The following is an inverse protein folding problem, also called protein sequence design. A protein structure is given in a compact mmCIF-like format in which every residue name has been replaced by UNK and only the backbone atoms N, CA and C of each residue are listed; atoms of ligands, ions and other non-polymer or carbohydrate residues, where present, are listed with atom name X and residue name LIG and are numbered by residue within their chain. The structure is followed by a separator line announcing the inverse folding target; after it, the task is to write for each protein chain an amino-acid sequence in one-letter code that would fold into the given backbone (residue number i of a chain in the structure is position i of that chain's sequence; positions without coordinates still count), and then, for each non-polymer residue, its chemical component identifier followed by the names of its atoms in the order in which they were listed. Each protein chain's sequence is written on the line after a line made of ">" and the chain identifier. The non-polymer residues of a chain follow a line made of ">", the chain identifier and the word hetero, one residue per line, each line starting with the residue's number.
data_IF_265804075469
#
_entry.id   IF_265804075469
#
_cell.length_a   1.000
_cell.length_b   1.000
_cell.length_c   1.000
_cell.angle_alpha   90.00
_cell.angle_beta   90.00
_cell.angle_gamma   90.00
#
_symmetry.space_group_name_H-M   'P 1'
#
loop_
_entity.id
_entity.type
_entity.pdbx_description
1 polymer ?
#
# COMPACT_ATOMS: atom_id res chain seq x y z
N UNK A 1 12.54 15.66 -49.96
CA UNK A 1 13.23 15.20 -49.33
C UNK A 1 13.19 14.67 -47.77
N UNK A 2 12.04 14.43 -47.13
CA UNK A 2 11.91 14.27 -45.78
C UNK A 2 12.66 13.15 -44.77
N UNK A 3 13.27 13.75 -44.02
CA UNK A 3 14.10 12.68 -43.15
C UNK A 3 12.86 12.05 -42.34
N UNK A 4 12.84 10.85 -42.48
CA UNK A 4 12.24 9.49 -41.32
C UNK A 4 12.61 10.13 -39.93
N UNK A 5 11.28 10.68 -39.19
CA UNK A 5 11.15 10.18 -38.18
C UNK A 5 12.06 9.22 -37.03
N UNK A 6 12.89 10.74 -36.09
CA UNK A 6 13.17 10.25 -35.16
C UNK A 6 12.62 8.71 -34.23
N UNK A 7 12.85 7.72 -34.11
CA UNK A 7 12.33 6.75 -33.57
C UNK A 7 12.90 6.65 -32.22
N UNK A 8 11.46 7.31 -31.39
CA UNK A 8 11.62 7.40 -30.07
C UNK A 8 11.57 5.94 -29.08
N UNK A 9 13.25 5.87 -28.80
CA UNK A 9 13.67 4.96 -28.06
C UNK A 9 13.45 5.41 -26.33
N UNK A 10 12.25 4.16 -26.54
CA UNK A 10 11.78 4.20 -24.43
C UNK A 10 12.92 3.62 -23.65
N UNK A 11 13.25 4.52 -23.63
CA UNK A 11 14.14 4.30 -22.08
C UNK A 11 13.81 4.43 -20.56
N UNK A 12 13.45 2.89 -20.99
CA UNK A 12 12.94 1.88 -19.33
C UNK A 12 13.98 1.98 -18.16
N UNK A 13 14.06 2.59 -17.27
CA UNK A 13 14.88 2.39 -16.12
C UNK A 13 14.30 1.21 -15.17
N UNK A 14 14.87 0.04 -14.89
CA UNK A 14 14.81 -0.71 -13.80
C UNK A 14 15.34 -0.20 -12.64
N UNK A 15 13.89 -0.52 -11.77
CA UNK A 15 14.14 -0.51 -10.56
C UNK A 15 14.60 -1.57 -9.82
N UNK A 16 15.86 -1.06 -8.96
CA UNK A 16 15.89 -2.17 -8.34
C UNK A 16 15.06 -3.14 -7.96
N UNK A 17 15.72 -4.54 -7.55
CA UNK A 17 14.98 -5.52 -7.36
C UNK A 17 15.48 -6.74 -6.87
N UNK A 18 15.03 -7.11 -5.70
CA UNK A 18 15.94 -8.45 -5.14
C UNK A 18 14.79 -9.73 -4.68
N UNK A 19 15.22 -11.18 -5.41
CA UNK A 19 14.45 -12.18 -5.83
C UNK A 19 14.14 -12.71 -4.57
N UNK A 20 12.89 -12.60 -3.73
CA UNK A 20 12.41 -13.77 -3.19
C UNK A 20 11.79 -14.78 -3.17
N UNK A 21 12.04 -15.88 -2.78
CA UNK A 21 11.51 -17.62 -3.17
C UNK A 21 11.08 -18.06 -2.15
N UNK A 22 9.60 -18.16 -1.90
CA UNK A 22 9.21 -18.89 -1.34
C UNK A 22 7.89 -20.16 -1.55
N UNK A 23 7.74 -21.58 -0.71
CA UNK A 23 7.14 -22.58 -0.49
C UNK A 23 5.61 -22.25 -0.59
N UNK A 24 4.81 -22.74 -1.44
CA UNK A 24 2.87 -22.14 -1.64
C UNK A 24 2.56 -23.52 -1.66
N UNK A 25 1.74 -23.41 -0.25
CA UNK A 25 0.51 -25.08 -0.50
C UNK A 25 0.42 -25.04 -1.96
N UNK A 26 0.38 -26.24 -2.40
CA UNK A 26 -0.01 -26.26 -4.07
C UNK A 26 -1.30 -26.38 -4.54
N UNK A 27 -2.52 -26.06 -3.60
CA UNK A 27 -3.90 -25.94 -3.85
C UNK A 27 -3.46 -24.08 -3.94
N UNK A 28 -3.23 -23.78 -2.63
CA UNK A 28 -2.86 -22.36 -2.67
C UNK A 28 -2.59 -21.87 -4.50
N UNK A 29 -1.79 -22.29 -4.54
CA UNK A 29 -0.87 -21.65 -5.98
C UNK A 29 -1.95 -22.21 -7.07
N UNK A 30 -3.12 -23.66 -7.06
CA UNK A 30 -4.27 -23.58 -7.88
C UNK A 30 -4.99 -22.65 -8.01
N UNK A 31 -5.54 -22.30 -6.78
CA UNK A 31 -6.53 -20.83 -6.57
C UNK A 31 -5.90 -19.71 -6.79
N UNK A 32 -4.70 -19.36 -6.91
CA UNK A 32 -4.13 -18.34 -7.21
C UNK A 32 -4.27 -18.23 -8.61
N UNK A 33 -3.47 -19.35 -9.67
CA UNK A 33 -3.70 -19.77 -11.11
C UNK A 33 -5.04 -19.60 -11.32
N UNK A 34 -6.07 -19.86 -10.96
CA UNK A 34 -7.79 -19.71 -11.23
C UNK A 34 -7.79 -18.23 -11.37
N UNK A 35 -7.80 -17.64 -10.50
CA UNK A 35 -8.46 -16.47 -10.16
C UNK A 35 -7.09 -15.32 -10.95
N UNK A 36 -5.87 -15.69 -11.49
CA UNK A 36 -5.21 -14.81 -12.47
C UNK A 36 -5.31 -15.09 -13.75
N UNK A 37 -6.05 -16.11 -13.68
CA UNK A 37 -6.48 -15.96 -15.41
C UNK A 37 -8.17 -15.54 -15.33
N UNK A 38 -8.35 -15.66 -14.48
CA UNK A 38 -10.15 -14.90 -14.40
C UNK A 38 -10.58 -13.29 -14.34
N UNK A 39 -8.89 -12.81 -14.16
CA UNK A 39 -8.60 -11.66 -14.44
C UNK A 39 -7.97 -11.24 -15.22
N UNK A 40 -7.95 -12.24 -16.34
CA UNK A 40 -6.34 -11.88 -17.41
C UNK A 40 -5.41 -11.89 -17.14
N UNK A 41 -4.75 -11.67 -16.21
CA UNK A 41 -3.37 -11.46 -15.34
C UNK A 41 -2.30 -12.88 -15.46
N UNK A 42 -1.01 -12.75 -15.47
CA UNK A 42 -0.55 -13.85 -15.39
C UNK A 42 -0.44 -13.54 -13.40
N UNK A 43 0.15 -15.33 -13.24
CA UNK A 43 0.44 -15.39 -12.35
C UNK A 43 1.10 -14.86 -11.16
N UNK A 44 2.40 -13.95 -11.84
CA UNK A 44 3.14 -13.06 -10.99
C UNK A 44 2.82 -11.91 -10.59
N UNK A 45 1.93 -11.29 -11.32
CA UNK A 45 1.36 -9.60 -11.61
C UNK A 45 0.41 -10.29 -10.75
N UNK A 46 -0.61 -11.23 -10.71
CA UNK A 46 -1.67 -11.20 -9.57
C UNK A 46 -1.16 -11.16 -7.87
N UNK A 47 0.27 -12.07 -7.97
CA UNK A 47 1.23 -11.87 -6.80
C UNK A 47 1.63 -11.07 -6.20
N UNK A 48 2.18 -10.21 -7.08
CA UNK A 48 2.40 -8.31 -7.21
C UNK A 48 1.28 -7.78 -6.20
N UNK A 49 0.41 -8.00 -7.18
CA UNK A 49 -0.76 -7.10 -6.92
C UNK A 49 -1.35 -7.07 -5.32
N UNK A 50 -1.59 -8.54 -4.99
CA UNK A 50 -1.68 -9.27 -3.53
C UNK A 50 -1.22 -8.38 -2.34
N UNK A 51 0.14 -8.83 -2.81
CA UNK A 51 1.30 -8.37 -1.84
C UNK A 51 1.50 -6.67 -1.62
N UNK A 52 0.92 -6.32 -2.69
CA UNK A 52 0.86 -4.26 -2.80
C UNK A 52 0.34 -4.17 -2.04
N UNK A 53 -0.99 -4.62 -2.22
CA UNK A 53 -2.38 -4.02 -2.13
C UNK A 53 -2.63 -4.50 -0.30
N UNK A 54 -1.99 -5.72 0.19
CA UNK A 54 -2.20 -5.84 1.61
C UNK A 54 -0.73 -4.33 2.50
N UNK A 55 0.32 -5.10 1.80
CA UNK A 55 1.19 -4.12 2.39
C UNK A 55 0.71 -2.47 1.95
N UNK A 56 0.66 -1.67 1.12
CA UNK A 56 -0.51 -0.47 1.07
C UNK A 56 -1.08 -0.01 2.06
N UNK A 57 -2.32 -1.16 2.66
CA UNK A 57 -3.36 -0.98 3.39
C UNK A 57 -2.58 -1.30 4.85
N UNK A 58 -1.39 -2.16 4.82
CA UNK A 58 -1.34 -1.86 6.77
C UNK A 58 -0.12 -0.86 7.12
N UNK A 59 0.68 -0.61 6.09
CA UNK A 59 1.58 0.74 5.56
C UNK A 59 0.52 2.05 6.34
N UNK A 60 -0.57 2.05 5.45
CA UNK A 60 -1.65 3.19 5.82
C UNK A 60 -1.85 3.28 6.99
N UNK A 61 -2.33 2.69 7.28
CA UNK A 61 -3.01 2.34 8.93
C UNK A 61 -1.77 2.13 9.83
N UNK A 62 -0.45 2.00 9.57
CA UNK A 62 0.44 2.04 10.81
C UNK A 62 0.86 3.36 10.82
N UNK A 63 0.34 4.49 9.51
CA UNK A 63 1.08 5.74 9.79
C UNK A 63 -0.08 6.42 10.04
N UNK A 64 -1.20 6.40 9.94
CA UNK A 64 -2.59 6.75 10.98
C UNK A 64 -2.29 6.81 12.09
N UNK A 65 -1.56 5.61 12.75
CA UNK A 65 -2.19 5.46 14.29
C UNK A 65 -1.02 6.40 14.60
N UNK A 66 0.51 6.14 13.96
CA UNK A 66 1.29 7.41 14.65
C UNK A 66 1.33 8.64 14.23
N UNK A 67 0.28 9.43 13.43
CA UNK A 67 -0.03 10.51 13.44
C UNK A 67 -1.20 10.57 14.59
N UNK A 68 -2.29 9.87 15.14
CA UNK A 68 -2.80 10.40 15.77
C UNK A 68 -2.00 9.97 17.36
N UNK A 69 -1.00 9.06 17.71
CA UNK A 69 0.08 9.16 18.50
C UNK A 69 0.38 10.56 18.60
N UNK A 70 0.94 11.06 18.02
CA UNK A 70 1.63 12.23 17.72
C UNK A 70 1.03 13.44 18.30
N UNK A 71 -0.61 13.63 17.63
CA UNK A 71 -1.60 14.36 17.91
C UNK A 71 -1.87 14.12 19.93
N UNK A 72 -1.82 13.26 20.01
CA UNK A 72 -2.41 13.06 21.40
C UNK A 72 -1.23 13.44 22.26
N UNK A 73 0.16 13.16 21.82
CA UNK A 73 1.33 14.09 22.66
C UNK A 73 1.56 15.71 22.50
N UNK A 74 1.01 15.91 21.65
CA UNK A 74 0.83 17.27 21.20
C UNK A 74 -0.27 18.30 21.93
N UNK A 75 -1.41 17.19 22.32
CA UNK A 75 -2.87 18.10 23.06
C UNK A 75 -2.01 18.00 24.22
N UNK A 76 -1.28 17.02 24.88
CA UNK A 76 -1.14 16.76 26.51
C UNK A 76 -0.29 17.81 26.86
N UNK A 77 0.19 18.63 25.66
CA UNK A 77 1.25 20.02 26.26
C UNK A 77 0.27 21.12 26.66
N UNK A 78 -1.05 20.73 26.34
CA UNK A 78 -2.18 21.99 26.39
C UNK A 78 -3.52 22.04 27.10
N UNK A 79 -3.47 20.83 27.29
CA UNK A 79 -4.73 20.37 27.72
C UNK A 79 -4.60 19.23 28.73
N UNK A 80 -4.58 19.78 30.05
CA UNK A 80 -4.51 18.65 31.10
C UNK A 80 -5.74 17.53 31.10
N UNK A 81 -6.92 17.75 30.78
CA UNK A 81 -8.13 17.35 30.87
C UNK A 81 -8.22 15.70 29.51
N UNK A 82 -7.57 14.61 30.08
CA UNK A 82 -7.16 13.26 29.30
C UNK A 82 -8.61 12.86 28.65
N UNK A 83 -9.94 12.80 29.37
CA UNK A 83 -11.29 13.16 28.24
C UNK A 83 -11.11 13.69 27.41
N UNK A 84 -10.83 15.15 27.73
CA UNK A 84 -11.24 16.11 26.27
C UNK A 84 -10.13 15.77 25.39
N UNK A 85 -8.93 15.26 25.67
CA UNK A 85 -7.74 14.89 24.78
C UNK A 85 -8.65 13.26 23.72
N UNK A 86 -9.16 12.33 24.31
CA UNK A 86 -9.74 11.28 23.96
C UNK A 86 -11.13 12.02 23.12
N UNK A 87 -11.49 12.68 23.80
CA UNK A 87 -12.52 13.51 22.56
C UNK A 87 -12.56 13.81 21.34
N UNK A 88 -11.26 14.71 21.43
CA UNK A 88 -11.09 15.21 20.55
C UNK A 88 -10.14 14.07 19.23
N UNK A 89 -9.12 13.03 19.97
CA UNK A 89 -8.57 12.21 18.74
C UNK A 89 -9.86 11.28 18.43
N UNK A 90 -10.79 11.08 19.17
CA UNK A 90 -12.03 9.89 18.78
C UNK A 90 -12.81 10.93 17.57
N UNK A 91 -13.04 12.42 17.49
CA UNK A 91 -13.61 13.10 16.76
C UNK A 91 -12.67 13.28 15.26
N UNK A 92 -11.55 12.72 15.00
CA UNK A 92 -10.23 13.87 14.40
C UNK A 92 -10.20 12.09 13.32
N UNK A 93 -10.46 11.06 14.27
CA UNK A 93 -10.86 9.80 13.92
C UNK A 93 -11.65 9.47 13.10
N UNK A 94 -13.50 10.29 13.16
CA UNK A 94 -14.64 9.40 12.19
C UNK A 94 -14.58 10.84 11.10
N UNK A 95 -13.60 11.73 11.18
CA UNK A 95 -13.31 12.73 10.09
C UNK A 95 -12.45 12.38 9.14
N UNK A 96 -11.36 11.26 9.47
CA UNK A 96 -10.21 11.06 8.53
C UNK A 96 -10.94 9.79 8.07
N UNK A 97 -11.64 9.22 8.79
CA UNK A 97 -11.53 7.59 7.50
C UNK A 97 -13.24 7.55 6.61
N UNK A 98 -13.28 8.73 6.26
CA UNK A 98 -14.24 8.84 5.06
C UNK A 98 -13.43 8.67 3.83
#
# INVERSE_FOLDING_TARGET
>A
MNKPEDELTLQLHPRPQEKVSLHIPTDTLASIKKVAASRDMSCEALLKLYIGQGLRQDLAKSFSKRVLEATAEVLAKYISSEAEIADILQEIRTETNH
#
